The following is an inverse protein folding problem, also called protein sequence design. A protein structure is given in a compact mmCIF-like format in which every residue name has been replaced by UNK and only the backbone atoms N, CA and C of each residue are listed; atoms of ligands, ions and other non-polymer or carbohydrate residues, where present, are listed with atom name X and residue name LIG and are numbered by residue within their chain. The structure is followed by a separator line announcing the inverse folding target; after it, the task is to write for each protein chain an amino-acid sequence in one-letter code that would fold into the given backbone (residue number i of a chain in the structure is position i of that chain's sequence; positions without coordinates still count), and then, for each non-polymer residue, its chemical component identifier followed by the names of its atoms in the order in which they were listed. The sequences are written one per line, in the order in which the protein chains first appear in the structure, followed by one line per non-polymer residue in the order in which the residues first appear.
data_IF_890731828795
#
_entry.id   IF_890731828795
#
_cell.length_a   1.000
_cell.length_b   1.000
_cell.length_c   1.000
_cell.angle_alpha   90.00
_cell.angle_beta   90.00
_cell.angle_gamma   90.00
#
_symmetry.space_group_name_H-M   'P 1'
#
loop_
_entity.id
_entity.type
_entity.pdbx_description
1 polymer ?
#
# COMPACT_ATOMS: atom_id res chain seq x y z
N UNK A 1 19.90 -10.01 -3.81
CA UNK A 1 18.42 -10.42 -4.62
C UNK A 1 17.69 -9.61 -5.34
N UNK A 2 18.19 -9.33 -6.68
CA UNK A 2 17.49 -7.95 -7.66
C UNK A 2 16.51 -8.75 -8.17
N UNK A 3 15.08 -8.96 -7.83
CA UNK A 3 14.15 -9.57 -8.68
C UNK A 3 13.41 -8.22 -9.09
N UNK A 4 12.83 -8.24 -9.94
CA UNK A 4 11.65 -7.26 -10.63
C UNK A 4 10.54 -8.22 -10.79
N UNK A 5 9.38 -8.16 -10.62
CA UNK A 5 7.95 -8.89 -10.44
C UNK A 5 7.53 -8.12 -10.91
N UNK A 6 6.66 -8.60 -12.27
CA UNK A 6 5.39 -7.91 -12.91
C UNK A 6 4.33 -8.27 -11.83
N UNK A 7 3.69 -7.68 -11.87
CA UNK A 7 2.18 -7.48 -11.02
C UNK A 7 1.03 -7.56 -12.16
N UNK A 8 0.25 -8.48 -12.21
CA UNK A 8 -0.90 -8.75 -13.32
C UNK A 8 -2.10 -7.91 -12.46
N UNK A 9 -2.43 -7.00 -13.04
CA UNK A 9 -3.76 -5.52 -12.62
C UNK A 9 -5.05 -5.62 -13.53
N UNK A 10 -5.70 -6.25 -13.95
CA UNK A 10 -6.93 -6.00 -15.02
C UNK A 10 -6.76 -4.54 -15.55
N UNK A 11 -6.28 -4.27 -16.68
CA UNK A 11 -6.42 -2.68 -17.05
C UNK A 11 -5.44 -1.81 -16.80
N UNK A 12 -4.51 -2.41 -15.68
CA UNK A 12 -3.52 -1.38 -15.32
C UNK A 12 -1.97 -2.24 -14.74
N UNK A 13 -1.39 -3.00 -15.41
CA UNK A 13 -0.13 -3.71 -15.02
C UNK A 13 0.33 -2.77 -14.52
N UNK A 14 1.84 -3.32 -13.47
CA UNK A 14 2.70 -3.05 -13.00
C UNK A 14 3.97 -3.48 -12.76
N UNK A 15 4.83 -2.93 -13.06
CA UNK A 15 6.21 -3.53 -12.41
C UNK A 15 6.92 -3.47 -10.59
N UNK A 16 7.15 -4.18 -9.70
CA UNK A 16 7.57 -3.96 -8.59
C UNK A 16 9.17 -4.77 -8.30
N UNK A 17 10.27 -3.73 -7.82
CA UNK A 17 11.68 -4.34 -7.35
C UNK A 17 12.00 -4.80 -5.66
N UNK A 18 12.21 -5.90 -5.47
CA UNK A 18 12.39 -5.71 -3.95
C UNK A 18 13.80 -4.59 -4.03
N UNK A 19 13.65 -3.49 -3.38
CA UNK A 19 14.35 -2.24 -3.16
C UNK A 19 15.03 -1.78 -1.64
N UNK A 20 14.60 -3.28 -0.95
CA UNK A 20 15.17 -3.52 0.65
C UNK A 20 14.84 -4.91 1.21
N UNK A 21 15.79 -4.93 2.19
CA UNK A 21 15.55 -6.47 2.86
C UNK A 21 16.19 -6.36 3.97
N UNK A 22 15.64 -6.65 5.29
CA UNK A 22 16.05 -7.37 6.36
C UNK A 22 15.85 -8.55 6.77
N UNK A 23 17.09 -9.54 7.26
CA UNK A 23 16.84 -10.82 7.67
C UNK A 23 17.23 -10.76 9.69
N UNK A 24 16.48 -10.84 9.85
CA UNK A 24 17.23 -11.05 11.92
C UNK A 24 16.68 -12.63 12.19
N UNK A 25 17.14 -12.82 13.52
CA UNK A 25 16.19 -14.15 14.04
C UNK A 25 14.81 -13.87 14.84
N UNK A 26 15.01 -12.50 14.92
CA UNK A 26 13.62 -11.93 15.49
C UNK A 26 12.64 -11.19 14.83
N UNK A 27 13.41 -10.55 13.46
CA UNK A 27 12.49 -9.69 12.88
C UNK A 27 13.00 -9.65 11.40
N UNK A 28 12.15 -10.00 10.36
CA UNK A 28 12.16 -9.89 9.20
C UNK A 28 11.37 -8.78 8.10
N UNK A 29 11.61 -8.20 7.28
CA UNK A 29 10.97 -7.88 6.18
C UNK A 29 11.82 -7.89 4.56
N UNK A 30 10.98 -7.54 3.56
CA UNK A 30 11.02 -6.64 2.58
C UNK A 30 10.43 -5.68 1.98
N UNK A 31 10.74 -4.66 1.39
CA UNK A 31 9.99 -3.36 0.78
C UNK A 31 10.27 -3.54 -0.50
N UNK A 32 9.13 -4.12 -1.39
CA UNK A 32 8.92 -3.57 -2.89
C UNK A 32 8.58 -2.11 -3.08
N UNK A 33 9.13 -1.84 -4.18
CA UNK A 33 9.21 -0.47 -4.33
C UNK A 33 8.97 -0.53 -6.14
N UNK A 34 7.09 0.38 -6.32
CA UNK A 34 6.77 0.52 -7.88
C UNK A 34 8.09 0.84 -8.55
N UNK A 35 8.26 0.15 -9.85
CA UNK A 35 8.95 0.53 -11.32
C UNK A 35 8.35 1.20 -12.32
N UNK A 36 9.00 2.20 -12.55
CA UNK A 36 8.17 2.38 -14.24
C UNK A 36 9.15 1.79 -15.39
N UNK A 37 8.48 1.11 -16.30
CA UNK A 37 9.16 0.23 -17.31
C UNK A 37 8.93 1.41 -18.67
N UNK A 38 9.77 1.24 -19.60
CA UNK A 38 10.24 2.04 -20.96
C UNK A 38 8.50 2.09 -21.63
N UNK A 39 7.72 1.02 -21.47
CA UNK A 39 6.58 1.13 -22.34
C UNK A 39 5.79 2.33 -22.11
N UNK A 40 5.77 3.41 -23.09
CA UNK A 40 4.76 4.30 -23.10
C UNK A 40 3.16 4.06 -23.27
N UNK A 41 3.43 2.99 -23.89
CA UNK A 41 1.70 2.86 -24.04
C UNK A 41 1.32 1.19 -23.57
N UNK A 42 0.21 1.41 -22.88
CA UNK A 42 -1.06 0.48 -22.11
C UNK A 42 -1.58 -0.25 -23.42
N UNK A 43 -0.78 -1.28 -23.81
CA UNK A 43 -1.34 -2.40 -24.16
C UNK A 43 -0.98 -3.79 -23.58
N UNK A 44 -2.58 -3.97 -22.97
CA UNK A 44 -2.93 -5.08 -22.24
C UNK A 44 -1.78 -6.40 -22.42
N UNK A 45 -1.16 -6.51 -20.65
CA UNK A 45 -0.01 -7.37 -20.83
C UNK A 45 1.42 -6.29 -20.86
N UNK A 46 1.01 -5.26 -20.98
CA UNK A 46 2.59 -4.37 -21.07
C UNK A 46 2.13 -3.92 -19.16
N UNK A 47 3.54 -3.90 -18.71
CA UNK A 47 3.75 -2.90 -17.30
C UNK A 47 4.14 -1.18 -17.69
N UNK A 48 2.69 -0.34 -17.50
CA UNK A 48 3.18 1.00 -18.22
C UNK A 48 3.24 2.02 -16.75
N UNK A 49 2.83 3.81 -16.72
CA UNK A 49 2.90 4.33 -15.37
C UNK A 49 1.42 3.83 -14.40
N UNK A 50 2.01 2.76 -13.40
CA UNK A 50 1.38 2.40 -12.39
C UNK A 50 0.34 3.18 -11.94
N UNK A 51 -1.61 3.17 -11.90
CA UNK A 51 -1.95 4.24 -11.24
C UNK A 51 -1.11 4.89 -9.97
N UNK A 52 -0.83 4.07 -8.88
CA UNK A 52 -0.55 4.25 -7.37
C UNK A 52 0.81 3.90 -6.99
N UNK A 53 1.62 4.47 -7.20
CA UNK A 53 3.67 4.51 -6.94
C UNK A 53 3.35 4.33 -5.48
N UNK A 54 4.57 3.73 -4.93
CA UNK A 54 4.87 4.00 -3.56
C UNK A 54 6.22 2.84 -3.12
N UNK A 55 6.04 2.56 -1.68
CA UNK A 55 6.90 1.63 -1.20
C UNK A 55 6.26 1.07 0.00
N UNK A 56 6.22 -0.77 -0.23
CA UNK A 56 5.27 -1.32 0.53
C UNK A 56 6.10 -2.54 1.25
N UNK A 57 6.45 -2.39 2.78
CA UNK A 57 7.06 -3.33 3.33
C UNK A 57 6.24 -3.93 3.58
N UNK A 58 6.52 -5.27 3.39
CA UNK A 58 6.08 -6.99 3.77
C UNK A 58 7.15 -7.46 5.11
N UNK A 59 6.31 -7.49 6.66
CA UNK A 59 7.68 -8.03 7.43
C UNK A 59 7.14 -9.14 8.58
N UNK A 60 7.72 -9.84 9.58
CA UNK A 60 7.20 -10.73 10.31
C UNK A 60 8.34 -10.44 11.47
N UNK A 61 7.43 -10.43 13.15
CA UNK A 61 8.33 -10.40 13.98
C UNK A 61 7.99 -11.33 15.01
N UNK A 62 9.04 -12.05 15.92
CA UNK A 62 8.94 -12.82 16.52
C UNK A 62 8.97 -12.51 17.59
N UNK A 63 7.66 -12.68 18.76
CA UNK A 63 7.60 -12.18 20.00
C UNK A 63 7.97 -12.59 21.10
N UNK A 64 8.40 -12.10 22.17
CA UNK A 64 9.39 -13.11 23.02
C UNK A 64 8.10 -14.41 24.01
N UNK A 65 7.00 -14.38 23.61
CA UNK A 65 5.66 -15.11 24.09
C UNK A 65 6.06 -16.20 23.06
N UNK A 66 6.46 -16.15 22.11
CA UNK A 66 6.54 -17.21 21.21
C UNK A 66 5.38 -17.06 19.71
N UNK A 67 5.06 -15.70 20.04
CA UNK A 67 3.77 -15.77 18.91
C UNK A 67 4.33 -14.98 17.38
N UNK A 68 3.71 -14.35 16.86
CA UNK A 68 4.47 -14.09 15.72
C UNK A 68 3.61 -12.35 15.47
N UNK A 69 3.87 -11.86 14.65
CA UNK A 69 3.14 -10.57 13.71
C UNK A 69 3.77 -10.54 12.85
N UNK A 70 2.73 -10.91 12.11
CA UNK A 70 3.09 -10.06 10.61
C UNK A 70 2.54 -9.00 9.75
N UNK A 71 3.26 -8.52 9.42
CA UNK A 71 2.49 -6.76 9.14
C UNK A 71 2.60 -6.80 7.31
N UNK A 72 2.10 -5.69 7.28
CA UNK A 72 1.92 -4.92 6.31
C UNK A 72 2.13 -3.09 6.58
N UNK A 73 2.74 -2.45 5.84
CA UNK A 73 3.14 -1.32 5.80
C UNK A 73 3.38 -0.47 4.49
N UNK A 74 2.77 0.86 4.25
CA UNK A 74 3.00 1.30 2.60
C UNK A 74 2.40 2.76 2.87
N UNK A 75 2.66 3.40 1.69
CA UNK A 75 2.57 4.82 1.10
C UNK A 75 2.13 4.70 -0.07
N UNK A 76 1.00 5.01 -0.07
CA UNK A 76 0.74 5.13 -1.30
C UNK A 76 0.09 6.43 -2.01
N UNK A 77 1.13 6.77 -3.60
CA UNK A 77 0.86 7.97 -3.85
C UNK A 77 0.18 7.73 -5.76
N UNK A 78 -0.71 8.57 -5.92
CA UNK A 78 -1.47 8.70 -7.29
C UNK A 78 -0.82 9.64 -7.99
N UNK A 79 0.08 8.36 -9.26
CA UNK A 79 0.76 8.94 -9.88
C UNK A 79 0.56 9.99 -11.20
N UNK A 80 -0.94 9.90 -11.73
CA UNK A 80 -1.29 10.75 -12.86
C UNK A 80 -1.57 12.24 -12.34
N UNK A 81 -1.30 13.14 -13.29
CA UNK A 81 -2.06 14.85 -13.05
C UNK A 81 -3.23 14.41 -13.31
N UNK A 82 -4.19 14.34 -13.93
CA UNK A 82 -5.44 13.96 -14.35
C UNK A 82 -6.16 13.34 -13.25
N UNK A 83 -5.89 12.12 -12.91
CA UNK A 83 -6.61 11.17 -12.07
C UNK A 83 -6.19 11.64 -10.08
N UNK A 84 -5.24 12.38 -10.33
CA UNK A 84 -5.08 13.45 -8.78
C UNK A 84 -5.49 14.08 -8.55
N UNK A 85 -6.05 15.14 -9.65
CA UNK A 85 -7.16 16.46 -9.39
C UNK A 85 -8.36 16.05 -9.45
N UNK A 86 -8.52 14.85 -9.99
CA UNK A 86 -10.42 14.55 -9.63
C UNK A 86 -10.45 13.87 -8.00
N UNK A 87 -10.76 14.87 -7.35
CA UNK A 87 -10.85 14.14 -5.78
C UNK A 87 -11.82 13.14 -5.42
N UNK A 88 -12.81 12.70 -6.57
CA UNK A 88 -13.54 12.07 -5.84
C UNK A 88 -13.04 10.40 -6.51
N UNK A 89 -12.16 10.27 -7.77
CA UNK A 89 -11.33 9.29 -7.81
C UNK A 89 -10.26 8.82 -6.95
N UNK A 90 -9.96 10.12 -6.81
CA UNK A 90 -8.59 9.64 -5.95
C UNK A 90 -9.14 9.02 -4.06
N UNK A 91 -10.17 9.34 -3.97
CA UNK A 91 -10.19 8.24 -2.19
C UNK A 91 -11.05 6.99 -2.84
N UNK A 92 -11.78 7.25 -3.72
CA UNK A 92 -11.97 5.74 -4.64
C UNK A 92 -11.32 5.21 -5.15
N UNK A 93 -9.55 5.36 -5.29
CA UNK A 93 -8.63 4.76 -5.74
C UNK A 93 -7.71 4.11 -3.99
N UNK A 94 -7.97 5.57 -3.53
CA UNK A 94 -7.88 5.16 -1.99
C UNK A 94 -8.48 4.02 -0.94
N UNK A 95 -9.10 4.08 -1.48
CA UNK A 95 -10.98 2.91 -0.80
C UNK A 95 -9.97 1.35 -1.49
N UNK A 96 -9.98 1.29 -2.86
CA UNK A 96 -9.72 0.13 -3.31
C UNK A 96 -8.36 0.01 -3.06
N UNK A 97 -7.20 0.30 -2.67
CA UNK A 97 -6.10 -0.27 -2.03
C UNK A 97 -6.40 -0.69 -0.60
N UNK A 98 -6.95 0.35 0.39
CA UNK A 98 -7.45 -0.04 1.70
C UNK A 98 -8.24 -1.67 1.45
N UNK A 99 -9.64 -1.98 0.27
CA UNK A 99 -9.49 -2.72 0.39
C UNK A 99 -9.08 -3.87 -0.01
N UNK A 100 -7.94 -3.75 -0.75
CA UNK A 100 -6.87 -5.08 -1.37
C UNK A 100 -5.98 -5.06 -0.30
N UNK A 101 -5.50 -4.46 0.58
CA UNK A 101 -4.37 -4.53 1.86
C UNK A 101 -5.63 -5.26 2.82
N UNK A 102 -6.67 -5.20 2.94
CA UNK A 102 -7.70 -5.57 3.97
C UNK A 102 -7.84 -7.21 3.63
N UNK A 103 -8.07 -7.49 1.99
CA UNK A 103 -8.33 -8.97 2.13
C UNK A 103 -6.95 -9.66 1.80
N UNK A 104 -5.38 -9.23 1.56
CA UNK A 104 -4.61 -9.53 1.69
C UNK A 104 -4.55 -10.25 3.41
N UNK A 105 -5.14 -9.20 4.07
CA UNK A 105 -4.85 -9.67 5.88
C UNK A 105 -5.49 -10.75 5.73
N UNK A 106 -6.89 -10.82 5.69
CA UNK A 106 -7.73 -11.67 6.04
C UNK A 106 -7.82 -13.23 5.15
N UNK A 107 -7.04 -13.06 4.21
CA UNK A 107 -6.75 -14.26 3.07
C UNK A 107 -5.24 -15.11 3.93
N UNK A 108 -4.21 -14.36 4.35
CA UNK A 108 -3.50 -14.88 5.55
C UNK A 108 -4.10 -15.63 6.49
N UNK A 109 -4.96 -14.31 7.24
CA UNK A 109 -5.59 -15.23 8.09
C UNK A 109 -6.08 -16.79 7.78
N UNK A 110 -6.86 -16.51 7.31
CA UNK A 110 -7.64 -17.67 6.80
C UNK A 110 -6.98 -18.78 6.37
N UNK A 111 -5.27 -18.57 5.83
CA UNK A 111 -4.65 -19.28 5.00
C UNK A 111 -4.08 -20.15 6.28
N UNK A 112 -3.14 -19.22 7.45
CA UNK A 112 -2.99 -19.79 8.75
C UNK A 112 -3.80 -20.72 9.10
N UNK A 113 -5.15 -19.97 9.95
CA UNK A 113 -6.45 -21.03 10.35
C UNK A 113 -6.62 -22.13 9.67
N UNK A 114 -6.56 -22.27 8.62
CA UNK A 114 -6.66 -23.51 7.63
C UNK A 114 -5.47 -24.70 7.64
N UNK A 115 -4.73 -23.99 8.14
CA UNK A 115 -3.35 -25.29 7.73
C UNK A 115 -2.29 -25.48 9.58
N UNK A 116 -2.64 -24.37 10.37
CA UNK A 116 -1.99 -24.95 11.49
C UNK A 116 -2.17 -24.59 12.67
N UNK A 117 -2.89 -22.87 12.80
CA UNK A 117 -2.88 -22.59 13.96
C UNK A 117 -4.57 -22.27 14.67
N UNK A 118 -5.35 -23.01 14.04
CA UNK A 118 -6.73 -22.44 14.50
C UNK A 118 -6.95 -21.02 15.03
N UNK A 119 -8.31 -20.85 15.39
CA UNK A 119 -8.68 -19.43 16.04
C UNK A 119 -7.82 -18.94 16.71
N UNK A 120 -6.55 -19.12 16.62
CA UNK A 120 -5.30 -18.36 17.71
C UNK A 120 -5.00 -17.18 17.00
N UNK A 121 -5.28 -16.85 15.80
CA UNK A 121 -5.13 -15.24 15.12
C UNK A 121 -6.05 -14.12 15.29
N UNK A 122 -5.27 -13.23 15.54
CA UNK A 122 -6.17 -12.03 15.64
C UNK A 122 -5.52 -11.10 14.29
N UNK A 123 -6.94 -9.95 13.96
CA UNK A 123 -6.33 -9.31 12.98
C UNK A 123 -6.17 -8.06 13.92
N UNK A 124 -5.22 -6.88 14.11
CA UNK A 124 -5.23 -5.54 14.40
C UNK A 124 -5.99 -4.82 13.84
N UNK A 125 -6.38 -3.38 14.29
CA UNK A 125 -7.54 -2.81 13.24
C UNK A 125 -6.10 -1.83 12.77
N UNK A 126 -6.14 -1.65 11.67
CA UNK A 126 -5.31 -1.11 10.57
C UNK A 126 -5.34 0.34 10.82
N UNK A 127 -3.91 0.89 11.20
CA UNK A 127 -3.62 2.40 11.34
C UNK A 127 -3.49 2.90 9.73
N UNK A 128 -4.34 4.16 9.56
CA UNK A 128 -4.62 4.51 8.52
C UNK A 128 -4.56 6.44 8.13
N UNK A 129 -3.39 6.90 7.75
CA UNK A 129 -2.89 7.92 7.61
C UNK A 129 -3.18 8.56 6.27
N UNK A 130 -4.09 9.82 6.28
CA UNK A 130 -4.76 10.18 4.83
C UNK A 130 -4.25 11.68 4.69
N UNK A 131 -3.62 12.47 3.69
CA UNK A 131 -4.03 13.87 4.22
C UNK A 131 -5.41 14.39 3.51
N UNK A 132 -5.78 15.62 4.31
CA UNK A 132 -7.26 15.92 4.32
C UNK A 132 -7.01 16.95 3.17
N UNK A 133 -7.44 16.30 2.22
CA UNK A 133 -6.92 16.99 0.82
C UNK A 133 -7.80 18.24 0.32
N UNK A 134 -8.99 17.58 1.16
CA UNK A 134 -9.96 18.83 0.57
C UNK A 134 -10.17 19.91 1.66
N UNK A 135 -9.52 19.87 2.83
CA UNK A 135 -9.42 20.79 3.74
C UNK A 135 -8.12 21.57 2.96
N UNK A 136 -6.99 20.84 2.70
CA UNK A 136 -5.65 21.66 2.12
C UNK A 136 -5.93 22.09 0.88
N UNK A 137 -7.04 21.83 -0.09
CA UNK A 137 -7.32 22.16 -1.14
C UNK A 137 -8.25 23.50 -0.78
N UNK A 138 -9.44 23.86 0.08
CA UNK A 138 -10.33 24.99 0.19
C UNK A 138 -9.01 25.82 1.17
N UNK A 139 -7.87 26.22 1.80
CA UNK A 139 -6.90 26.65 2.16
C UNK A 139 -6.37 27.16 0.86
N UNK A 140 -5.73 26.40 -0.28
CA UNK A 140 -4.91 27.13 -0.89
C UNK A 140 -5.95 28.05 -1.83
N UNK A 141 -7.42 27.89 -1.98
CA UNK A 141 -8.34 28.55 -2.89
C UNK A 141 -8.71 29.89 -1.65
N UNK A 142 -8.16 30.00 -0.96
CA UNK A 142 -8.60 30.92 0.20
C UNK A 142 -10.09 30.66 0.70
N UNK A 143 -10.91 29.54 0.63
CA UNK A 143 -11.78 29.25 1.18
C UNK A 143 -11.97 29.10 2.65
N UNK A 144 -11.27 28.35 3.02
CA UNK A 144 -10.22 28.31 4.78
C UNK A 144 -9.08 28.91 5.37
N UNK A 145 -8.40 29.47 6.18
CA UNK A 145 -7.69 29.73 6.72
C UNK A 145 -6.50 28.67 6.65
N UNK A 146 -5.43 29.19 6.77
CA UNK A 146 -4.11 28.47 7.40
C UNK A 146 -4.00 27.47 8.09
N UNK A 147 -4.38 28.14 9.25
CA UNK A 147 -4.65 27.24 10.50
C UNK A 147 -5.82 26.43 10.71
N UNK A 148 -6.38 25.98 9.26
CA UNK A 148 -7.36 24.78 9.04
C UNK A 148 -6.37 23.26 9.45
N UNK A 149 -4.91 23.99 8.80
CA UNK A 149 -3.77 22.92 8.53
C UNK A 149 -3.18 22.22 9.46
N UNK A 150 -3.29 22.74 11.05
CA UNK A 150 -2.02 22.74 11.87
C UNK A 150 -2.24 21.22 12.77
N UNK A 151 -3.10 19.86 11.94
CA UNK A 151 -2.93 19.03 13.09
C UNK A 151 -2.63 17.64 11.64
N UNK A 152 -1.86 17.15 11.65
CA UNK A 152 -1.64 15.91 11.01
C UNK A 152 -1.54 14.72 11.81
N UNK A 153 -3.11 14.13 12.41
CA UNK A 153 -3.61 13.41 12.98
C UNK A 153 -3.89 12.38 11.98
#
# INVERSE_FOLDING_TARGET
MNAVIHINIPGDDGSVIVSGHQFSPNASHWIFTTIQVPFIVATTGADGPHPVSGHRKFGLIRNSNGSYTIYTRGVDRVQDGLRAHIFPVQEYMFKKADDLWESFQEGLRSYIQNNSYGNTITINTPAKWRPKWQEAKNVLINNLPPSTLDECN
#
